data_IF_140200227365
#
_entry.id   IF_140200227365
#
_cell.length_a   1.000
_cell.length_b   1.000
_cell.length_c   1.000
_cell.angle_alpha   90.00
_cell.angle_beta   90.00
_cell.angle_gamma   90.00
#
_symmetry.space_group_name_H-M   'P 1'
#
loop_
_entity.id
_entity.type
_entity.pdbx_description
1 polymer ?
#
# COMPACT_ATOMS: atom_id res chain seq x y z
N UNK A 1 3.10 47.51 -4.07
CA UNK A 1 2.38 46.58 -4.61
C UNK A 1 3.73 45.73 -5.05
N UNK A 2 3.43 44.52 -3.92
CA UNK A 2 4.27 42.80 -5.06
C UNK A 2 2.72 41.87 -5.48
N UNK A 3 3.14 41.84 -6.52
CA UNK A 3 2.35 40.86 -7.50
C UNK A 3 3.29 39.50 -7.26
N UNK A 4 2.57 38.63 -6.60
CA UNK A 4 3.41 37.23 -6.03
C UNK A 4 3.30 36.34 -7.25
N UNK A 5 4.32 35.53 -7.65
CA UNK A 5 4.06 34.61 -9.02
C UNK A 5 3.39 33.62 -8.76
N UNK A 6 2.19 33.14 -9.79
CA UNK A 6 1.47 31.76 -9.74
C UNK A 6 2.86 30.75 -9.45
N UNK A 7 2.56 29.87 -9.04
CA UNK A 7 3.50 28.56 -8.71
C UNK A 7 2.94 27.40 -10.12
N UNK A 8 4.49 27.47 -10.88
CA UNK A 8 3.78 26.45 -12.07
C UNK A 8 3.98 25.27 -11.37
N UNK A 9 2.66 24.40 -11.40
CA UNK A 9 2.01 22.99 -11.05
C UNK A 9 2.98 22.13 -12.45
N UNK A 10 3.65 21.59 -12.14
CA UNK A 10 4.22 20.60 -12.41
C UNK A 10 3.45 19.63 -13.19
N UNK A 11 2.88 20.07 -14.92
CA UNK A 11 1.63 19.22 -15.00
C UNK A 11 3.35 17.51 -14.92
N UNK A 12 2.71 16.75 -14.65
CA UNK A 12 3.26 15.32 -14.34
C UNK A 12 3.43 14.63 -15.61
N UNK A 13 4.42 14.45 -16.53
CA UNK A 13 4.50 14.40 -18.26
C UNK A 13 3.99 12.60 -18.14
N UNK A 14 4.19 11.95 -16.69
CA UNK A 14 4.09 10.46 -16.46
C UNK A 14 2.85 10.07 -15.53
N UNK A 15 2.29 8.86 -16.19
CA UNK A 15 0.91 8.47 -15.22
C UNK A 15 1.38 7.62 -14.34
N UNK A 16 1.00 7.61 -12.90
CA UNK A 16 1.05 7.27 -11.91
C UNK A 16 0.14 6.44 -10.93
N UNK A 17 0.16 5.46 -10.09
CA UNK A 17 -0.95 5.19 -9.32
C UNK A 17 -0.23 4.62 -8.33
N UNK A 18 -1.06 5.53 -7.08
CA UNK A 18 -0.79 5.10 -5.94
C UNK A 18 -1.82 4.17 -4.79
N UNK A 19 -1.19 3.03 -4.38
CA UNK A 19 -2.46 2.20 -3.95
C UNK A 19 -1.80 1.68 -2.56
N UNK A 20 -0.23 2.05 -1.94
CA UNK A 20 0.26 2.18 -0.88
C UNK A 20 0.21 2.67 0.08
N UNK A 21 -1.73 3.43 0.16
CA UNK A 21 -1.86 4.34 0.66
C UNK A 21 -3.26 4.93 0.26
N UNK A 22 -3.72 6.35 0.34
CA UNK A 22 -4.67 6.74 -0.10
C UNK A 22 -4.53 6.33 -1.96
N UNK A 23 -5.37 5.81 -2.45
CA UNK A 23 -6.17 5.61 -3.60
C UNK A 23 -6.01 6.55 -4.56
N UNK A 24 -5.30 6.88 -5.61
CA UNK A 24 -5.19 7.88 -6.23
C UNK A 24 -4.14 7.69 -7.77
N UNK A 25 -4.55 8.26 -8.88
CA UNK A 25 -4.39 8.11 -10.23
C UNK A 25 -4.19 9.40 -10.75
N UNK A 26 -2.59 10.08 -10.71
CA UNK A 26 -2.16 11.29 -11.50
C UNK A 26 -1.95 10.39 -12.96
N UNK A 27 -2.47 11.50 -13.81
CA UNK A 27 -1.93 11.16 -15.38
C UNK A 27 -2.35 12.62 -15.92
N UNK A 28 -1.99 12.73 -17.46
CA UNK A 28 -1.78 13.91 -17.87
C UNK A 28 -2.69 14.42 -18.95
N UNK A 29 -3.77 13.67 -19.27
CA UNK A 29 -5.34 13.55 -19.60
C UNK A 29 -5.90 14.48 -19.01
N UNK A 30 -6.57 14.82 -19.42
CA UNK A 30 -7.94 15.40 -18.54
C UNK A 30 -8.95 14.46 -18.17
N UNK A 31 -9.81 14.73 -16.58
CA UNK A 31 -10.30 13.51 -16.59
C UNK A 31 -12.10 14.36 -15.92
N UNK A 32 -12.68 13.64 -16.04
CA UNK A 32 -14.18 14.19 -15.80
C UNK A 32 -14.39 14.12 -14.18
N UNK A 33 -14.48 15.37 -13.17
CA UNK A 33 -14.40 14.69 -11.82
C UNK A 33 -15.32 14.11 -11.20
N UNK A 34 -16.51 13.82 -12.27
CA UNK A 34 -17.81 13.47 -11.54
C UNK A 34 -17.70 12.14 -11.52
N UNK A 35 -16.45 11.30 -12.66
CA UNK A 35 -16.02 10.34 -13.02
C UNK A 35 -14.73 9.14 -12.41
N UNK A 36 -14.27 10.25 -11.68
CA UNK A 36 -12.85 10.46 -11.39
C UNK A 36 -12.53 8.96 -10.13
N UNK A 37 -13.35 8.64 -9.51
CA UNK A 37 -13.47 7.16 -8.68
C UNK A 37 -13.85 6.51 -9.10
N UNK A 38 -14.31 6.06 -10.28
CA UNK A 38 -14.65 5.07 -11.52
C UNK A 38 -13.62 4.75 -12.20
N UNK A 39 -13.24 5.69 -12.66
CA UNK A 39 -11.96 5.28 -13.80
C UNK A 39 -10.87 5.16 -13.07
N UNK A 40 -10.66 6.02 -11.82
CA UNK A 40 -9.65 5.75 -10.88
C UNK A 40 -9.51 3.56 -10.62
N UNK A 41 -10.67 3.48 -10.07
CA UNK A 41 -10.69 1.82 -9.64
C UNK A 41 -10.55 1.41 -10.85
N UNK A 42 -11.26 1.50 -12.30
CA UNK A 42 -10.40 0.81 -14.02
C UNK A 42 -9.26 0.81 -13.78
N UNK A 43 -8.41 1.97 -13.50
CA UNK A 43 -6.84 1.69 -13.87
C UNK A 43 -6.15 1.14 -12.20
N UNK A 44 -6.70 1.31 -11.30
CA UNK A 44 -6.15 0.14 -10.19
C UNK A 44 -6.79 -1.70 -10.66
N UNK A 45 -7.37 -1.79 -11.07
CA UNK A 45 -7.95 -2.61 -11.13
C UNK A 45 -6.96 -3.47 -12.55
N UNK A 46 -6.56 -2.75 -13.54
CA UNK A 46 -5.78 -3.26 -14.36
C UNK A 46 -4.38 -3.15 -14.09
N UNK A 47 -4.12 -2.11 -13.08
CA UNK A 47 -2.10 -2.00 -12.43
C UNK A 47 -2.39 -3.39 -12.11
N UNK A 48 -3.35 -3.96 -11.44
CA UNK A 48 -3.12 -5.40 -10.27
C UNK A 48 -3.50 -6.69 -11.48
N UNK A 49 -3.76 -6.31 -12.48
CA UNK A 49 -3.98 -7.20 -13.59
C UNK A 49 -2.95 -6.87 -15.02
N UNK A 50 -1.87 -6.93 -14.73
CA UNK A 50 -0.53 -6.13 -16.00
C UNK A 50 -0.78 -7.37 -17.26
N UNK A 51 -0.88 -8.64 -17.03
CA UNK A 51 -1.63 -9.61 -18.17
C UNK A 51 -2.42 -8.91 -18.42
N UNK A 52 -3.42 -8.22 -18.17
CA UNK A 52 -4.40 -7.79 -19.17
C UNK A 52 -5.97 -8.23 -18.98
N UNK A 53 -6.73 -7.28 -19.25
CA UNK A 53 -8.32 -8.13 -18.99
C UNK A 53 -9.02 -7.79 -20.19
N UNK A 54 -10.09 -9.23 -20.35
CA UNK A 54 -11.12 -8.95 -21.11
C UNK A 54 -12.51 -7.78 -20.80
N UNK A 55 -12.82 -7.03 -21.30
CA UNK A 55 -14.19 -5.70 -21.27
C UNK A 55 -15.03 -6.69 -20.54
N UNK A 56 -15.11 -7.75 -20.76
CA UNK A 56 -16.18 -8.48 -19.85
C UNK A 56 -16.26 -8.61 -18.49
N UNK A 57 -14.82 -8.89 -18.15
CA UNK A 57 -14.23 -9.70 -16.81
C UNK A 57 -14.35 -8.33 -16.10
N UNK A 58 -14.10 -6.95 -16.49
CA UNK A 58 -14.02 -5.99 -16.20
C UNK A 58 -15.67 -4.96 -15.96
N UNK A 59 -16.53 -5.42 -16.75
CA UNK A 59 -17.96 -5.42 -16.69
C UNK A 59 -18.25 -5.88 -15.49
N UNK A 60 -17.85 -7.17 -15.01
CA UNK A 60 -18.47 -8.25 -13.92
C UNK A 60 -18.31 -7.61 -12.62
N UNK A 61 -16.34 -7.21 -12.57
CA UNK A 61 -15.59 -6.87 -11.66
C UNK A 61 -15.97 -5.33 -10.99
N UNK A 62 -16.23 -4.40 -11.88
CA UNK A 62 -16.27 -3.08 -11.67
C UNK A 62 -17.92 -2.29 -11.76
N UNK A 63 -19.10 -3.04 -12.57
CA UNK A 63 -19.79 -2.66 -12.65
C UNK A 63 -21.04 -2.98 -11.94
N UNK A 64 -22.22 -2.64 -11.72
CA UNK A 64 -23.03 -3.09 -11.05
C UNK A 64 -24.03 -4.11 -11.57
N UNK A 65 -24.55 -5.13 -11.57
CA UNK A 65 -25.35 -6.26 -11.77
C UNK A 65 -26.13 -5.40 -12.96
N UNK A 66 -26.42 -5.54 -14.03
CA UNK A 66 -27.32 -5.55 -15.16
C UNK A 66 -27.12 -4.03 -15.49
N UNK A 67 -25.78 -3.58 -15.63
CA UNK A 67 -25.01 -2.21 -16.22
C UNK A 67 -25.62 -2.59 -17.44
N UNK A 68 -25.23 -1.61 -18.40
CA UNK A 68 -25.16 -2.13 -20.13
C UNK A 68 -23.87 -2.03 -20.37
N UNK A 69 -23.52 -2.78 -21.34
CA UNK A 69 -22.00 -3.21 -21.58
C UNK A 69 -20.79 -2.35 -22.56
N UNK A 70 -21.53 -1.43 -22.72
CA UNK A 70 -21.08 -0.19 -23.28
C UNK A 70 -20.66 0.53 -22.72
N UNK A 71 -20.86 0.58 -21.20
CA UNK A 71 -20.64 1.43 -20.29
C UNK A 71 -19.29 1.15 -20.18
N UNK A 72 -18.60 -0.01 -20.22
CA UNK A 72 -17.00 -0.13 -20.29
C UNK A 72 -16.10 0.03 -21.32
N UNK A 73 -17.27 -0.46 -22.15
CA UNK A 73 -16.29 0.65 -23.15
C UNK A 73 -15.72 1.91 -23.29
N UNK A 74 -17.08 2.81 -23.26
CA UNK A 74 -16.66 4.19 -23.18
C UNK A 74 -15.91 4.53 -21.83
N UNK A 75 -15.88 3.68 -20.85
CA UNK A 75 -14.98 3.87 -19.68
C UNK A 75 -13.71 3.99 -20.09
N UNK A 76 -13.34 2.40 -20.61
CA UNK A 76 -11.78 2.26 -21.42
C UNK A 76 -11.46 3.72 -21.97
N UNK A 77 -12.64 4.37 -23.06
CA UNK A 77 -11.89 5.49 -23.67
C UNK A 77 -11.80 6.50 -23.37
N UNK A 78 -12.28 6.77 -22.37
CA UNK A 78 -12.13 7.92 -21.16
C UNK A 78 -10.59 7.55 -20.10
N UNK A 79 -10.76 6.58 -20.35
CA UNK A 79 -8.83 6.06 -18.96
C UNK A 79 -8.05 6.05 -20.13
N UNK A 80 -7.66 6.12 -21.25
CA UNK A 80 -7.21 6.15 -22.92
C UNK A 80 -7.13 7.72 -22.76
N UNK A 81 -8.03 8.25 -23.14
CA UNK A 81 -7.91 9.92 -22.90
C UNK A 81 -6.95 10.65 -21.54
N UNK A 82 -7.56 9.97 -20.18
CA UNK A 82 -6.97 10.42 -19.25
C UNK A 82 -5.33 10.03 -18.86
N UNK A 83 -4.99 8.81 -19.40
CA UNK A 83 -3.62 8.55 -19.07
C UNK A 83 -2.87 8.83 -20.30
N UNK A 84 -3.57 9.34 -21.43
CA UNK A 84 -2.88 9.76 -23.17
C UNK A 84 -1.62 9.10 -23.14
N UNK A 85 -0.65 9.53 -23.88
CA UNK A 85 0.53 8.65 -24.33
C UNK A 85 1.51 9.08 -24.05
N UNK A 86 2.95 7.73 -24.44
CA UNK A 86 4.22 8.86 -23.74
C UNK A 86 5.07 9.59 -24.70
N UNK A 87 6.28 9.63 -24.13
CA UNK A 87 6.85 11.02 -24.80
C UNK A 87 6.83 10.53 -26.44
N UNK A 88 7.07 9.62 -27.03
CA UNK A 88 7.13 8.45 -28.28
C UNK A 88 5.79 8.53 -28.77
N UNK A 89 4.69 9.58 -28.20
CA UNK A 89 3.21 8.83 -28.59
C UNK A 89 2.25 7.79 -28.73
N UNK A 90 3.13 6.64 -28.02
CA UNK A 90 2.35 5.46 -27.47
C UNK A 90 1.57 5.76 -26.52
N UNK A 91 0.12 5.33 -26.85
CA UNK A 91 -1.01 5.15 -25.80
C UNK A 91 -0.52 4.11 -24.57
N UNK A 92 -0.50 5.07 -23.06
CA UNK A 92 -0.76 4.24 -22.09
C UNK A 92 -1.62 3.16 -21.41
N UNK A 93 -2.63 3.03 -22.90
CA UNK A 93 -3.43 1.81 -22.11
C UNK A 93 -3.60 1.40 -24.04
N UNK A 94 -3.76 -0.09 -24.17
CA UNK A 94 -3.61 -1.03 -25.40
C UNK A 94 -4.76 -1.66 -25.60
N UNK A 95 -5.30 -2.48 -26.59
CA UNK A 95 -5.74 -3.68 -26.05
C UNK A 95 -5.27 -4.47 -27.51
N UNK A 96 -4.61 -5.72 -27.08
CA UNK A 96 -4.21 -7.02 -27.57
C UNK A 96 -4.88 -7.69 -28.55
N UNK A 97 -3.88 -8.37 -29.67
CA UNK A 97 -4.92 -8.79 -30.43
C UNK A 97 -5.84 -10.06 -29.82
N UNK A 98 -5.35 -10.58 -28.18
CA UNK A 98 -6.39 -11.09 -27.94
C UNK A 98 -7.55 -10.45 -26.72
N UNK A 99 -7.91 -9.50 -27.36
CA UNK A 99 -8.78 -8.18 -26.90
C UNK A 99 -8.83 -8.02 -25.49
N UNK A 100 -7.68 -8.45 -24.95
CA UNK A 100 -7.99 -7.43 -23.47
C UNK A 100 -6.99 -6.51 -23.78
N UNK A 101 -7.43 -5.94 -22.78
CA UNK A 101 -6.99 -4.29 -22.22
C UNK A 101 -5.82 -4.39 -21.33
N UNK A 102 -4.57 -3.44 -21.48
CA UNK A 102 -3.52 -3.55 -20.29
C UNK A 102 -2.99 -2.13 -20.19
N UNK A 103 -2.18 -1.73 -18.95
CA UNK A 103 -1.60 -0.56 -19.09
C UNK A 103 -0.14 -0.77 -19.77
N UNK A 104 0.25 -0.24 -20.49
CA UNK A 104 1.82 0.06 -21.00
C UNK A 104 2.49 0.05 -19.49
N UNK A 105 4.10 -0.67 -19.87
CA UNK A 105 4.78 -0.89 -18.65
C UNK A 105 4.99 0.58 -18.14
N UNK A 106 5.40 1.81 -19.01
CA UNK A 106 5.44 3.21 -18.56
C UNK A 106 4.38 3.31 -17.42
N UNK A 107 3.22 3.46 -17.49
CA UNK A 107 2.50 3.41 -16.34
C UNK A 107 3.33 2.53 -14.81
N UNK A 108 3.03 3.81 -14.27
CA UNK A 108 3.91 3.82 -12.79
C UNK A 108 2.83 2.98 -11.78
N UNK A 109 2.90 2.11 -11.08
CA UNK A 109 2.44 2.07 -9.74
C UNK A 109 3.28 1.53 -8.53
N UNK A 110 2.84 2.01 -7.65
CA UNK A 110 4.12 1.77 -6.20
C UNK A 110 4.05 0.55 -5.56
N UNK A 111 2.79 -0.21 -5.72
CA UNK A 111 3.29 -1.40 -5.51
C UNK A 111 4.37 -2.25 -6.50
N UNK A 112 4.11 -1.90 -7.88
CA UNK A 112 5.18 -2.75 -8.76
C UNK A 112 6.45 -2.53 -8.17
N UNK A 113 6.66 -1.16 -7.96
CA UNK A 113 7.82 -0.54 -7.43
C UNK A 113 8.47 -1.29 -5.81
N UNK A 114 7.60 -1.27 -5.01
CA UNK A 114 7.15 -2.27 -3.77
C UNK A 114 7.97 -3.19 -4.19
N UNK A 115 7.49 -3.98 -4.81
CA UNK A 115 7.90 -5.48 -5.13
C UNK A 115 8.90 -5.73 -5.46
N UNK A 116 8.73 -4.54 -6.32
CA UNK A 116 10.62 -4.63 -6.89
C UNK A 116 11.54 -4.61 -6.04
N UNK A 117 11.44 -3.79 -5.06
CA UNK A 117 12.55 -3.57 -3.82
C UNK A 117 12.74 -4.56 -2.64
N UNK A 118 11.24 -5.12 -2.60
CA UNK A 118 11.38 -6.67 -1.83
C UNK A 118 12.20 -7.56 -2.40
N UNK A 119 11.98 -8.15 -3.63
CA UNK A 119 13.00 -8.93 -4.25
C UNK A 119 14.37 -8.60 -4.51
N UNK A 120 14.66 -7.14 -5.12
CA UNK A 120 16.17 -6.81 -5.03
C UNK A 120 16.80 -7.02 -3.68
N UNK A 121 16.50 -6.59 -2.33
CA UNK A 121 16.49 -6.56 -1.10
C UNK A 121 16.69 -8.25 -0.64
N UNK A 122 16.74 -9.21 -1.57
CA UNK A 122 16.83 -10.55 -1.14
C UNK A 122 18.00 -11.39 -1.96
N UNK A 123 18.34 -10.51 -2.95
CA UNK A 123 19.58 -10.47 -3.84
C UNK A 123 20.72 -10.48 -2.86
N UNK A 124 21.65 -11.42 -2.87
CA UNK A 124 23.21 -11.54 -2.16
C UNK A 124 24.35 -10.22 -2.60
N UNK A 125 23.93 -9.35 -3.74
CA UNK A 125 24.71 -8.22 -3.73
C UNK A 125 23.60 -6.66 -3.38
N UNK A 126 22.38 -6.60 -3.44
CA UNK A 126 21.78 -6.15 -2.60
C UNK A 126 21.90 -5.36 -1.42
N UNK A 127 22.08 -3.98 -1.43
CA UNK A 127 21.97 -3.55 -0.11
C UNK A 127 20.48 -3.38 0.29
N UNK A 128 20.27 -4.20 1.23
CA UNK A 128 18.92 -4.57 1.58
C UNK A 128 18.28 -3.94 2.55
N UNK A 129 19.64 -2.98 3.61
CA UNK A 129 18.98 -1.70 4.03
C UNK A 129 17.93 -0.77 3.27
N UNK A 130 19.00 -0.01 2.50
CA UNK A 130 18.94 0.87 1.38
C UNK A 130 16.96 0.40 0.57
N UNK A 131 17.49 -0.55 0.13
CA UNK A 131 16.23 -1.20 -0.90
C UNK A 131 14.94 -1.71 0.52
N UNK A 132 14.86 -2.43 1.18
CA UNK A 132 14.04 -2.12 2.41
C UNK A 132 13.11 -0.90 2.85
N UNK A 133 14.23 0.02 3.06
CA UNK A 133 13.92 1.32 3.35
C UNK A 133 13.00 2.33 2.53
N UNK A 134 13.50 1.90 1.19
CA UNK A 134 13.37 2.56 -0.16
C UNK A 134 11.48 1.87 0.03
N UNK A 135 11.46 0.45 -0.26
CA UNK A 135 9.93 0.16 -0.26
C UNK A 135 8.91 0.85 0.83
N UNK A 136 9.29 0.95 2.06
CA UNK A 136 8.55 1.24 2.88
C UNK A 136 8.41 2.36 3.39
N UNK A 137 8.97 3.25 2.28
CA UNK A 137 9.01 4.63 2.09
C UNK A 137 7.33 4.72 1.02
N UNK A 138 7.19 3.83 0.39
CA UNK A 138 5.86 4.04 -0.48
C UNK A 138 4.77 3.66 0.26
N UNK A 139 4.53 3.33 1.41
CA UNK A 139 4.12 2.99 2.59
C UNK A 139 3.43 4.58 3.00
N UNK A 140 2.69 4.98 2.68
CA UNK A 140 2.28 6.70 2.43
C UNK A 140 1.06 6.39 4.05
N UNK A 141 0.17 5.52 3.94
CA UNK A 141 -1.35 5.16 4.59
C UNK A 141 -1.52 3.91 5.10
N UNK A 142 -2.55 3.81 5.92
CA UNK A 142 -3.37 2.56 5.50
C UNK A 142 -3.73 2.00 4.22
N UNK A 143 -3.58 1.12 4.31
CA UNK A 143 -4.05 0.14 3.40
C UNK A 143 -5.21 -0.42 2.64
N UNK A 144 -5.94 0.19 1.89
CA UNK A 144 -7.62 -0.29 1.28
C UNK A 144 -8.46 0.83 1.80
N UNK A 145 -8.07 1.73 2.66
CA UNK A 145 -8.99 2.73 3.28
C UNK A 145 -9.40 3.49 2.09
N UNK A 146 -10.13 4.03 3.16
CA UNK A 146 -10.80 5.67 2.34
C UNK A 146 -11.48 5.44 1.05
N UNK A 147 -11.96 3.82 0.85
CA UNK A 147 -12.52 3.96 -0.13
C UNK A 147 -13.57 4.23 -0.68
N UNK A 148 -14.15 4.84 -2.10
CA UNK A 148 -15.92 5.68 -2.05
C UNK A 148 -16.27 4.47 -2.30
N UNK A 149 -18.00 4.60 -1.20
CA UNK A 149 -19.03 4.10 -1.41
C UNK A 149 -19.73 3.38 -2.66
N UNK A 150 -20.05 2.17 -2.72
CA UNK A 150 -20.40 1.47 -4.15
C UNK A 150 -19.05 1.18 -5.11
N UNK A 151 -18.08 1.36 -4.76
CA UNK A 151 -16.13 1.13 -5.64
C UNK A 151 -16.04 -0.24 -4.89
N UNK A 152 -14.80 -0.60 -5.56
CA UNK A 152 -13.73 -1.50 -5.04
C UNK A 152 -14.30 -2.73 -4.88
N UNK A 153 -15.56 -3.32 -4.89
CA UNK A 153 -16.44 -4.44 -3.92
C UNK A 153 -15.94 -5.49 -4.97
N UNK A 154 -14.99 -5.91 -6.66
CA UNK A 154 -14.24 -6.96 -6.13
C UNK A 154 -12.64 -7.36 -5.17
N UNK A 155 -12.52 -6.23 -4.37
CA UNK A 155 -11.42 -6.38 -3.26
C UNK A 155 -12.25 -7.57 -2.50
N UNK A 156 -13.63 -7.71 -2.59
CA UNK A 156 -13.83 -8.87 -1.48
C UNK A 156 -13.63 -10.18 -1.79
N UNK A 157 -13.49 -10.70 -3.25
CA UNK A 157 -12.91 -12.01 -3.40
C UNK A 157 -11.79 -11.60 -3.82
N UNK A 158 -10.82 -10.79 -3.91
CA UNK A 158 -9.27 -10.98 -4.21
C UNK A 158 -8.75 -11.11 -3.13
N UNK A 159 -7.69 -11.57 -3.53
CA UNK A 159 -6.59 -11.61 -1.91
C UNK A 159 -5.54 -10.61 -2.09
N UNK A 160 -5.57 -9.35 -3.01
CA UNK A 160 -4.65 -8.30 -2.53
C UNK A 160 -4.67 -7.28 -1.60
N UNK A 161 -5.60 -7.62 -0.66
CA UNK A 161 -5.60 -6.77 0.88
C UNK A 161 -4.61 -7.51 1.54
N UNK A 162 -4.57 -8.87 1.53
CA UNK A 162 -4.11 -9.70 2.00
C UNK A 162 -2.74 -9.86 2.11
N UNK A 163 -2.20 -9.77 0.64
CA UNK A 163 -0.83 -9.83 -0.05
C UNK A 163 -0.82 -8.59 0.10
N UNK A 164 -1.15 -7.57 -0.22
CA UNK A 164 -0.02 -5.78 0.24
C UNK A 164 0.18 -6.07 1.30
N UNK A 165 -1.19 -6.51 2.68
CA UNK A 165 -0.38 -6.07 3.96
C UNK A 165 0.60 -7.24 4.56
N UNK A 166 0.38 -8.43 3.73
CA UNK A 166 1.63 -9.64 4.34
C UNK A 166 3.01 -9.20 3.69
N UNK A 167 2.81 -8.15 2.25
CA UNK A 167 4.50 -8.18 1.98
C UNK A 167 5.04 -6.61 2.75
N UNK A 168 3.98 -6.37 3.44
CA UNK A 168 4.14 -4.87 3.85
C UNK A 168 4.82 -5.02 5.24
N UNK A 169 4.16 -6.07 6.11
CA UNK A 169 4.40 -6.42 7.40
C UNK A 169 6.25 -7.29 6.91
N UNK A 170 6.37 -8.08 6.05
CA UNK A 170 7.19 -8.72 5.95
C UNK A 170 8.65 -8.17 5.67
N UNK A 171 8.33 -6.91 4.89
CA UNK A 171 9.61 -6.00 4.94
C UNK A 171 9.94 -5.11 5.71
N UNK A 172 8.94 -4.80 6.53
CA UNK A 172 9.10 -3.86 7.83
C UNK A 172 9.80 -5.13 9.22
N UNK A 173 9.46 -6.05 8.91
CA UNK A 173 9.79 -7.48 10.15
C UNK A 173 11.60 -7.34 9.74
N UNK A 174 11.52 -7.34 8.57
CA UNK A 174 13.29 -7.73 7.85
C UNK A 174 13.92 -6.12 8.37
N UNK A 175 13.41 -4.97 7.91
CA UNK A 175 14.33 -3.92 8.34
C UNK A 175 14.37 -3.80 9.71
N UNK A 176 13.41 -4.01 10.14
CA UNK A 176 13.48 -3.88 12.20
C UNK A 176 14.47 -4.90 12.25
N UNK A 177 14.38 -5.72 12.26
CA UNK A 177 15.54 -7.43 12.46
C UNK A 177 16.67 -7.06 11.97
N UNK A 178 17.37 -6.77 10.81
CA UNK A 178 18.75 -5.34 10.19
C UNK A 178 19.47 -4.80 10.96
N UNK A 179 18.62 -3.74 11.61
CA UNK A 179 18.62 -2.48 11.80
C UNK A 179 18.94 -2.74 13.12
N UNK A 180 18.00 -3.04 13.99
CA UNK A 180 18.31 -3.77 15.53
C UNK A 180 19.64 -4.21 15.85
N UNK A 181 20.04 -5.27 14.71
CA UNK A 181 21.30 -6.24 15.04
C UNK A 181 22.35 -5.31 14.46
N UNK A 182 21.97 -4.40 13.73
CA UNK A 182 23.16 -3.36 14.26
C UNK A 182 23.08 -2.41 15.32
N UNK A 183 22.02 -2.22 16.25
CA UNK A 183 22.02 -1.21 16.80
C UNK A 183 21.20 0.21 16.83
N UNK A 184 21.12 0.10 15.92
CA UNK A 184 19.90 1.40 14.87
C UNK A 184 18.23 0.98 15.47
N UNK A 185 18.05 1.32 16.36
CA UNK A 185 16.74 1.26 16.85
C UNK A 185 15.87 2.51 16.43
N UNK A 186 16.50 3.46 15.86
CA UNK A 186 16.03 4.94 15.22
C UNK A 186 14.84 4.04 13.82
N UNK A 187 15.67 3.75 13.28
CA UNK A 187 15.09 3.03 11.98
C UNK A 187 14.48 1.43 11.97
N UNK A 188 14.76 0.79 13.19
CA UNK A 188 13.87 -0.03 13.85
C UNK A 188 12.25 0.19 13.57
N UNK A 189 12.51 1.35 15.00
CA UNK A 189 11.26 1.52 14.91
C UNK A 189 10.83 1.88 14.36
N UNK A 190 11.10 2.65 13.08
CA UNK A 190 10.20 3.93 12.09
C UNK A 190 9.98 2.64 10.93
N UNK A 191 10.49 1.74 10.52
CA UNK A 191 10.17 0.21 10.37
C UNK A 191 8.88 -0.65 10.75
N UNK A 192 9.00 -0.68 12.02
CA UNK A 192 7.69 -1.32 12.85
C UNK A 192 6.69 -0.49 12.74
N UNK A 193 6.66 0.95 12.84
CA UNK A 193 5.33 1.95 12.94
C UNK A 193 5.11 1.75 11.38
N UNK A 194 5.76 1.78 10.62
CA UNK A 194 5.23 1.89 8.77
C UNK A 194 4.83 1.06 8.62
N UNK A 195 4.76 -0.33 9.17
CA UNK A 195 4.21 -2.16 8.79
C UNK A 195 3.15 -1.65 9.74
N UNK A 196 2.68 -1.59 11.21
CA UNK A 196 1.87 -1.26 11.73
C UNK A 196 0.54 -0.10 11.35
N UNK A 197 1.30 0.66 10.18
CA UNK A 197 0.07 1.72 10.01
C UNK A 197 -0.72 0.50 8.76
N UNK A 198 0.01 0.02 8.03
CA UNK A 198 -0.56 -1.08 6.84
C UNK A 198 -1.26 -2.49 7.48
N UNK A 199 -0.83 -2.93 8.70
CA UNK A 199 -1.31 -3.96 9.33
C UNK A 199 -0.78 -3.79 10.77
N UNK A 200 -2.17 -2.79 11.65
CA UNK A 200 -2.31 -2.70 12.79
C UNK A 200 -1.83 -3.83 13.75
N UNK A 201 -2.53 -4.91 13.52
CA UNK A 201 -2.77 -5.96 14.20
C UNK A 201 -1.54 -6.80 14.11
N UNK A 202 -0.67 -6.63 12.62
CA UNK A 202 0.25 -7.88 12.95
C UNK A 202 1.45 -8.03 14.18
N UNK A 203 1.07 -8.83 14.85
CA UNK A 203 1.59 -9.20 16.15
C UNK A 203 2.99 -9.20 16.07
N UNK A 204 3.65 -9.30 15.22
CA UNK A 204 5.04 -9.84 14.44
C UNK A 204 5.79 -8.63 14.83
N UNK A 205 5.41 -7.82 14.06
CA UNK A 205 5.74 -6.17 13.90
C UNK A 205 5.85 -5.49 15.49
N UNK A 206 4.97 -5.84 16.35
CA UNK A 206 4.59 -5.45 17.65
C UNK A 206 5.45 -5.89 18.29
N UNK A 207 6.04 -7.26 18.31
CA UNK A 207 7.05 -7.86 18.94
C UNK A 207 8.39 -7.10 18.54
N UNK A 208 8.79 -7.43 17.46
CA UNK A 208 9.71 -6.59 16.80
C UNK A 208 9.88 -5.10 17.76
N UNK A 209 8.81 -4.19 17.57
CA UNK A 209 9.04 -2.88 18.12
C UNK A 209 9.39 -2.96 19.97
N UNK A 210 8.72 -4.11 20.60
CA UNK A 210 9.00 -4.14 21.71
C UNK A 210 10.51 -4.56 22.22
N UNK A 211 11.06 -5.46 21.10
CA UNK A 211 12.54 -5.72 21.41
C UNK A 211 13.18 -4.67 21.26
N UNK A 212 13.02 -3.43 19.85
CA UNK A 212 13.34 -2.29 19.81
C UNK A 212 13.54 -1.56 20.54
N UNK A 213 12.35 -1.20 21.47
CA UNK A 213 12.19 -0.51 22.56
C UNK A 213 13.04 -0.39 23.77
N UNK A 214 12.94 -2.14 23.86
CA UNK A 214 14.04 -2.25 25.07
C UNK A 214 14.52 -2.20 25.16
N UNK A 215 15.41 -2.12 24.19
CA UNK A 215 17.34 -2.36 23.55
C UNK A 215 17.38 -1.19 23.86
N UNK A 216 16.63 0.32 23.99
CA UNK A 216 16.52 1.21 24.48
C UNK A 216 17.20 1.47 26.03
N UNK A 217 16.43 0.64 26.93
CA UNK A 217 16.48 0.68 28.20
C UNK A 217 15.26 1.55 29.21
N UNK A 218 14.66 2.21 28.20
CA UNK A 218 13.43 3.13 28.81
C UNK A 218 12.44 2.80 28.93
N UNK A 219 11.97 1.97 30.55
CA UNK A 219 10.83 1.20 30.42
C UNK A 219 9.37 2.04 30.63
N UNK A 220 9.27 3.51 30.45
CA UNK A 220 8.25 4.12 30.35
C UNK A 220 7.54 3.73 28.92
N UNK A 221 8.85 4.43 28.08
CA UNK A 221 8.23 4.16 26.91
C UNK A 221 8.33 2.66 26.34
N UNK A 222 9.05 1.58 26.79
CA UNK A 222 8.32 -0.02 26.72
C UNK A 222 7.08 -0.18 26.76
N UNK A 223 6.80 0.80 28.68
CA UNK A 223 5.32 0.08 29.30
C UNK A 223 3.95 1.35 28.45
N UNK A 224 4.35 2.53 27.65
CA UNK A 224 3.16 2.77 26.75
C UNK A 224 2.88 2.07 25.26
N UNK A 225 3.94 1.64 25.01
CA UNK A 225 4.35 0.59 23.41
C UNK A 225 3.28 -0.81 23.96
N UNK A 226 3.59 -1.21 25.14
CA UNK A 226 2.48 -2.29 25.67
C UNK A 226 1.20 -2.26 25.70
N UNK A 227 0.76 -1.26 26.36
CA UNK A 227 -0.56 -0.54 26.07
C UNK A 227 -0.84 0.04 25.18
N UNK A 228 -0.61 0.67 24.15
CA UNK A 228 -0.73 0.73 22.75
C UNK A 228 -1.49 -0.57 22.04
N UNK A 229 -0.43 -1.74 22.28
CA UNK A 229 -0.52 -3.21 21.44
C UNK A 229 -1.66 -3.39 21.67
N UNK A 230 -1.85 -3.25 23.19
CA UNK A 230 -3.14 -4.19 23.57
C UNK A 230 -4.44 -3.63 23.41
N UNK A 231 -4.55 -2.31 23.24
CA UNK A 231 -5.56 -1.66 22.84
C UNK A 231 -5.92 -1.79 21.83
N UNK A 232 -4.61 -2.09 20.67
CA UNK A 232 -4.71 -2.32 19.08
C UNK A 232 -5.32 -3.85 18.82
N UNK A 233 -4.64 -4.23 19.45
CA UNK A 233 -5.17 -6.40 18.76
C UNK A 233 -6.05 -6.97 19.66
N UNK A 234 -6.08 -6.38 20.95
CA UNK A 234 -7.45 -6.92 21.92
C UNK A 234 -7.81 -5.93 22.95
N UNK A 235 -8.52 -5.23 21.84
CA UNK A 235 -9.61 -4.01 22.56
C UNK A 235 -10.44 -4.68 23.89
N UNK A 236 -10.65 -4.33 25.26
CA UNK A 236 -11.30 -4.86 26.25
C UNK A 236 -12.57 -4.96 25.92
N UNK A 237 -13.35 -4.88 24.64
CA UNK A 237 -14.96 -5.08 24.30
C UNK A 237 -15.03 -6.16 23.20
N UNK A 238 -14.21 -6.20 22.79
CA UNK A 238 -14.12 -7.36 21.21
C UNK A 238 -13.81 -8.58 21.81
N UNK A 239 -13.30 -9.09 22.94
CA UNK A 239 -13.08 -10.71 23.22
C UNK A 239 -11.54 -11.28 22.42
N UNK A 240 -11.06 -10.86 21.70
CA UNK A 240 -9.69 -10.65 20.79
C UNK A 240 -9.06 -10.55 21.91
N UNK A 241 -7.59 -11.71 21.72
CA UNK A 241 -6.40 -12.44 22.81
C UNK A 241 -5.47 -12.00 21.82
N UNK A 242 -4.56 -11.54 22.25
CA UNK A 242 -3.11 -11.43 21.74
C UNK A 242 -2.67 -13.06 22.15
N UNK A 243 -1.45 -13.15 21.11
CA UNK A 243 -0.63 -14.69 21.13
C UNK A 243 -0.27 -14.89 22.50
N UNK A 244 -0.31 -15.73 22.77
CA UNK A 244 0.68 -16.26 23.80
C UNK A 244 2.13 -16.29 23.61
N UNK A 245 2.94 -16.36 22.56
CA UNK A 245 4.28 -15.66 22.39
C UNK A 245 4.35 -14.08 22.52
N UNK A 246 3.47 -13.31 22.26
CA UNK A 246 3.66 -11.66 22.24
C UNK A 246 2.84 -11.37 24.01
N UNK A 247 2.27 -12.32 24.60
CA UNK A 247 2.14 -12.40 26.43
C UNK A 247 3.45 -12.87 26.71
N UNK A 248 3.54 -13.78 26.48
CA UNK A 248 5.48 -14.43 26.87
C UNK A 248 6.13 -13.09 26.77
N UNK A 249 6.57 -12.28 25.96
CA UNK A 249 7.81 -11.63 25.44
C UNK A 249 7.13 -10.58 26.56
N UNK A 250 5.72 -9.68 26.81
CA UNK A 250 5.74 -8.82 27.59
C UNK A 250 6.35 -9.19 29.20
N UNK A 251 5.65 -10.63 29.42
CA UNK A 251 6.72 -10.75 30.48
C UNK A 251 7.91 -10.84 30.98
N UNK A 252 8.80 -11.11 30.00
CA UNK A 252 10.05 -11.15 29.79
C UNK A 252 10.94 -9.46 29.74
N UNK A 253 10.14 -9.06 28.74
CA UNK A 253 10.74 -7.13 28.64
C UNK A 253 10.28 -6.33 30.19
N UNK A 254 9.18 -6.73 30.47
CA UNK A 254 8.43 -5.95 32.07
C UNK A 254 8.27 -6.76 32.49
N UNK A 255 8.93 -7.69 34.00
CA UNK A 255 7.87 -8.49 34.61
C UNK A 255 7.15 -6.97 36.23
N UNK A 256 5.91 -7.74 36.16
CA UNK A 256 4.71 -7.65 37.01
C UNK A 256 4.42 -6.18 35.92
N UNK A 257 4.33 -6.16 35.01
CA UNK A 257 3.23 -5.76 33.81
C UNK A 257 2.13 -5.81 34.37
N UNK A 258 1.03 -4.99 34.70
CA UNK A 258 -0.06 -5.24 34.79
C UNK A 258 -1.00 -4.41 33.80
N UNK A 259 -1.94 -5.12 32.78
CA UNK A 259 -2.77 -4.58 31.82
C UNK A 259 -3.43 -3.09 32.86
N UNK A 260 -3.35 -1.82 32.27
CA UNK A 260 -4.45 -0.76 32.84
C UNK A 260 -5.68 -0.64 32.61
#
# INVERSE_FOLDING_TARGET
MLSAGSGNSSQSTDAEIRIMGDIAVEAPGPCNPDRRDFLTELVVYLALHRSGVLPGVLSAALLPPGAADDMIRGALDQVRTWLGADDGGHPRITVGDDGRWRLADGVRCDWDFFVAYAHRSAQPESDAESDLTTALRLVTGPLWANLPKGHYRWLASSRIRTTTATAVVDVAHRLASLTLGHGDTVTAIAACRTGLRAAPTAEVLWRDLLRTVAARRDRKALEAVINEMYQMIAPRRTGLKVQAETDALVHELLPGFRRR
#
